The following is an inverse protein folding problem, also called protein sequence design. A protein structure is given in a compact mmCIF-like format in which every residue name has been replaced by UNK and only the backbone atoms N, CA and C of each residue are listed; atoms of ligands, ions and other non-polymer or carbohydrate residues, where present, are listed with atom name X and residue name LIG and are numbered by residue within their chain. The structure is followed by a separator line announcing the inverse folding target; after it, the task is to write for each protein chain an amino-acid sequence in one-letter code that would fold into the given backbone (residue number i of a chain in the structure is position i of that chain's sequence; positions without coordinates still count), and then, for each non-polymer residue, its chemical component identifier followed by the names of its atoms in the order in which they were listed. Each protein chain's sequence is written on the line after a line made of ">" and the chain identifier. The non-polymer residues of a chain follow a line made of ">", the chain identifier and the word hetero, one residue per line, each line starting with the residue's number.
data_IF_093039416417
#
_entry.id   IF_093039416417
#
_cell.length_a   1.000
_cell.length_b   1.000
_cell.length_c   1.000
_cell.angle_alpha   90.00
_cell.angle_beta   90.00
_cell.angle_gamma   90.00
#
_symmetry.space_group_name_H-M   'P 1'
#
loop_
_entity.id
_entity.type
_entity.pdbx_description
1 polymer ?
#
# COMPACT_ATOMS: atom_id res chain seq x y z
N UNK A 1 -2.33 -26.54 10.62
CA UNK A 1 -1.34 -26.35 11.51
C UNK A 1 -0.38 -25.50 11.12
N UNK A 2 0.53 -26.04 10.09
CA UNK A 2 2.23 -25.08 9.35
C UNK A 2 1.31 -24.40 8.67
N UNK A 3 0.12 -24.89 8.01
CA UNK A 3 -0.41 -24.28 6.51
C UNK A 3 -0.43 -22.37 6.76
N UNK A 4 -1.63 -22.47 8.23
CA UNK A 4 -1.93 -21.56 8.83
C UNK A 4 -1.21 -20.41 9.32
N UNK A 5 0.10 -21.11 9.53
CA UNK A 5 1.04 -20.41 9.79
C UNK A 5 2.04 -18.96 8.40
N UNK A 6 2.25 -20.25 7.67
CA UNK A 6 2.18 -20.02 6.39
C UNK A 6 1.83 -18.37 5.98
N UNK A 7 0.20 -18.92 5.65
CA UNK A 7 -0.25 -17.75 5.23
C UNK A 7 -0.07 -16.43 6.25
N UNK A 8 -0.35 -16.51 7.85
CA UNK A 8 -0.11 -15.57 8.63
C UNK A 8 0.61 -14.87 8.11
N UNK A 9 1.80 -15.25 8.08
CA UNK A 9 3.16 -14.60 7.79
C UNK A 9 3.73 -14.00 6.31
N UNK A 10 3.27 -14.65 5.39
CA UNK A 10 2.94 -13.91 4.16
C UNK A 10 1.84 -12.43 4.12
N UNK A 11 0.05 -12.30 4.82
CA UNK A 11 0.02 -11.92 4.74
C UNK A 11 0.53 -10.48 5.28
N UNK A 12 1.02 -11.03 6.67
CA UNK A 12 1.37 -9.57 7.84
C UNK A 12 2.75 -9.37 6.35
N UNK A 13 3.11 -9.94 5.87
CA UNK A 13 4.36 -9.37 4.91
C UNK A 13 3.95 -8.56 4.09
N UNK A 14 2.78 -8.93 3.43
CA UNK A 14 2.37 -8.07 1.93
C UNK A 14 1.36 -7.18 2.68
N UNK A 15 0.84 -7.32 3.65
CA UNK A 15 0.39 -5.72 4.43
C UNK A 15 1.02 -4.85 5.35
N UNK A 16 2.67 -5.42 5.44
CA UNK A 16 3.50 -4.01 5.68
C UNK A 16 3.95 -4.00 4.77
N UNK A 17 4.53 -4.04 3.57
CA UNK A 17 5.32 -4.19 2.01
C UNK A 17 4.25 -3.46 1.33
N UNK A 18 2.79 -3.70 1.57
CA UNK A 18 1.70 -2.45 0.76
C UNK A 18 2.06 -1.36 1.30
N UNK A 19 1.45 -1.21 2.79
CA UNK A 19 1.19 0.19 3.33
C UNK A 19 2.39 0.97 2.98
N UNK A 20 3.94 0.71 3.26
CA UNK A 20 4.83 0.73 3.24
C UNK A 20 5.14 1.14 2.10
N UNK A 21 4.87 0.93 1.10
CA UNK A 21 5.02 1.41 -0.50
C UNK A 21 4.21 2.28 -1.34
N UNK A 22 3.03 1.91 -0.95
CA UNK A 22 1.73 2.93 -1.12
C UNK A 22 1.92 4.80 -0.31
N UNK A 23 2.77 4.51 0.72
CA UNK A 23 2.90 5.40 1.65
C UNK A 23 4.01 6.17 0.92
N UNK A 24 5.14 5.22 0.76
CA UNK A 24 6.37 6.52 -0.17
C UNK A 24 5.97 6.84 -1.72
N UNK A 25 4.99 6.04 -1.93
CA UNK A 25 4.45 6.25 -3.64
C UNK A 25 3.83 7.35 -3.09
N UNK A 26 2.99 7.65 -2.66
CA UNK A 26 2.35 9.41 -2.19
C UNK A 26 3.25 10.36 -1.72
N UNK A 27 4.10 9.64 -0.89
CA UNK A 27 5.33 10.91 -0.38
C UNK A 27 6.18 11.30 -1.61
N UNK A 28 6.51 10.61 -2.34
CA UNK A 28 7.25 11.09 -3.52
C UNK A 28 6.55 11.84 -4.72
N UNK A 29 5.31 11.12 -4.92
CA UNK A 29 4.84 12.22 -6.04
C UNK A 29 4.45 13.68 -5.48
N UNK A 30 4.14 13.78 -3.80
CA UNK A 30 4.08 14.95 -3.12
C UNK A 30 5.46 16.14 -3.04
N UNK A 31 6.14 15.29 -3.45
CA UNK A 31 7.84 15.58 -2.52
C UNK A 31 8.20 15.79 -4.20
N UNK A 32 8.56 15.40 -5.74
CA UNK A 32 9.17 15.22 -6.29
C UNK A 32 8.07 15.88 -7.64
N UNK A 33 8.30 17.02 -7.72
CA UNK A 33 7.84 17.78 -9.22
C UNK A 33 7.42 17.22 -10.18
N UNK A 34 8.77 16.33 -10.40
CA UNK A 34 8.70 15.51 -11.78
C UNK A 34 7.67 14.81 -11.87
N UNK A 35 7.25 13.70 -10.86
CA UNK A 35 6.51 12.85 -10.50
C UNK A 35 5.28 13.41 -10.86
N UNK A 36 4.83 14.89 -10.47
CA UNK A 36 3.41 15.79 -10.42
C UNK A 36 3.24 15.16 -12.36
N UNK A 37 3.26 14.47 -12.65
CA UNK A 37 2.47 14.15 -14.14
C UNK A 37 1.03 14.22 -13.85
N UNK A 38 -0.06 14.20 -14.81
CA UNK A 38 -0.94 13.38 -14.92
C UNK A 38 -1.12 11.91 -14.63
N UNK A 39 -0.15 11.26 -14.72
CA UNK A 39 0.22 9.73 -15.00
C UNK A 39 0.22 9.81 -13.53
N UNK A 40 1.41 10.17 -12.69
CA UNK A 40 2.13 10.03 -11.36
C UNK A 40 1.27 10.86 -10.41
N UNK A 41 0.20 11.24 -10.49
CA UNK A 41 -1.37 11.87 -9.72
C UNK A 41 -1.96 10.25 -9.94
N UNK A 42 -2.48 10.12 -10.99
CA UNK A 42 -3.40 8.90 -10.94
C UNK A 42 -2.63 7.94 -9.94
N UNK A 43 -1.34 7.22 -10.19
CA UNK A 43 -0.55 6.49 -9.68
C UNK A 43 -0.82 6.74 -7.98
N UNK A 44 -0.33 8.76 -7.78
CA UNK A 44 -0.64 8.19 -6.62
C UNK A 44 -1.78 8.35 -5.92
N UNK A 45 -3.23 8.81 -6.35
CA UNK A 45 -4.55 8.10 -6.34
C UNK A 45 -4.75 6.69 -6.00
N UNK A 46 -4.23 5.58 -7.04
CA UNK A 46 -4.31 4.35 -7.03
C UNK A 46 -3.52 3.98 -5.36
N UNK A 47 -2.81 4.82 -5.49
CA UNK A 47 -2.29 4.07 -4.09
C UNK A 47 -2.80 4.89 -2.47
N UNK A 48 -3.57 5.70 -2.53
CA UNK A 48 -4.05 6.43 -1.53
C UNK A 48 -5.42 4.87 -1.74
N UNK A 49 -6.23 4.38 -2.42
CA UNK A 49 -6.99 3.46 -2.52
C UNK A 49 -6.53 2.10 -1.91
N UNK A 50 -5.38 1.59 -2.66
CA UNK A 50 -4.80 0.48 -1.89
C UNK A 50 -4.44 0.77 -0.29
N UNK A 51 -4.11 2.25 0.18
CA UNK A 51 -4.00 2.34 1.34
C UNK A 51 -5.15 1.73 2.60
N UNK A 52 -6.28 3.00 1.98
CA UNK A 52 -7.55 2.50 2.34
C UNK A 52 -8.14 1.08 2.43
N UNK A 53 -7.90 0.14 0.79
CA UNK A 53 -8.26 -1.35 1.54
C UNK A 53 -7.18 -1.90 2.21
N UNK A 54 -6.10 -1.53 2.34
CA UNK A 54 -5.19 -2.58 3.49
C UNK A 54 -5.78 -1.90 4.92
N UNK A 55 -6.71 -0.87 5.29
CA UNK A 55 -6.52 -0.54 6.19
C UNK A 55 -8.24 -1.24 6.84
N UNK A 56 -9.27 -1.22 5.42
CA UNK A 56 -10.51 -1.81 5.71
C UNK A 56 -10.45 -3.38 5.95
N UNK A 57 -9.02 -4.13 5.48
CA UNK A 57 -8.53 -5.49 5.62
C UNK A 57 -8.11 -5.66 7.29
N UNK A 58 -7.43 -4.79 7.76
CA UNK A 58 -7.12 -4.97 9.23
C UNK A 58 -8.08 -4.43 10.09
N UNK A 59 -9.27 -3.80 9.62
CA UNK A 59 -10.61 -3.55 10.56
C UNK A 59 -10.70 -4.58 10.66
N UNK A 60 -11.30 -5.60 9.83
CA UNK A 60 -12.27 -6.67 9.89
C UNK A 60 -11.51 -7.77 10.15
N UNK A 61 -10.27 -7.59 10.13
CA UNK A 61 -9.48 -9.49 10.46
C UNK A 61 -8.43 -9.06 11.61
#
# INVERSE_FOLDING_TARGET
>A
MMTSLVIGTLMVSILTFGIFGNLNVIYATKKFKELQTRNGILVAITAFFNLASFFLFTVKY
#
